data_IF_263958187814
#
_entry.id   IF_263958187814
#
_cell.length_a   1.000
_cell.length_b   1.000
_cell.length_c   1.000
_cell.angle_alpha   90.00
_cell.angle_beta   90.00
_cell.angle_gamma   90.00
#
_symmetry.space_group_name_H-M   'P 1'
#
loop_
_entity.id
_entity.type
_entity.pdbx_description
1 polymer ?
#
# COMPACT_ATOMS: atom_id res chain seq x y z
N UNK A 1 -13.89 42.05 13.97
CA UNK A 1 -12.49 42.19 13.94
C UNK A 1 -11.69 41.74 15.24
N UNK A 2 -12.09 42.18 16.38
CA UNK A 2 -11.61 42.37 18.00
C UNK A 2 -11.57 40.84 18.41
N UNK A 3 -12.17 39.89 17.79
CA UNK A 3 -12.37 38.19 17.99
C UNK A 3 -11.39 38.09 16.98
N UNK A 4 -10.96 37.82 15.76
CA UNK A 4 -10.31 37.28 14.90
C UNK A 4 -8.95 37.84 15.15
N UNK A 5 -8.51 38.95 15.47
CA UNK A 5 -7.26 39.13 15.90
C UNK A 5 -6.50 39.27 17.33
N UNK A 6 -7.56 38.59 18.68
CA UNK A 6 -7.17 37.41 19.25
C UNK A 6 -6.80 36.06 19.29
N UNK A 7 -7.71 34.82 17.89
CA UNK A 7 -7.72 34.15 17.27
C UNK A 7 -6.21 33.83 16.62
N UNK A 8 -6.05 34.89 15.98
CA UNK A 8 -4.75 35.08 15.27
C UNK A 8 -3.63 35.25 15.60
N UNK A 9 -3.70 35.94 17.05
CA UNK A 9 -2.44 36.50 17.72
C UNK A 9 -2.83 34.97 18.55
N UNK A 10 -3.08 34.01 18.93
CA UNK A 10 -3.01 32.90 20.04
C UNK A 10 -2.39 31.24 18.40
N UNK A 11 -2.99 31.50 17.48
CA UNK A 11 -2.09 30.64 16.47
C UNK A 11 -0.66 31.15 16.30
N UNK A 12 -0.57 32.09 16.18
CA UNK A 12 1.11 32.83 16.35
C UNK A 12 2.10 32.58 17.12
N UNK A 13 0.85 33.14 18.86
CA UNK A 13 2.06 32.81 19.87
C UNK A 13 2.16 30.79 19.74
N UNK A 14 0.91 30.06 19.20
CA UNK A 14 1.49 28.78 18.85
C UNK A 14 2.30 28.44 18.34
N UNK A 15 2.78 28.54 17.06
CA UNK A 15 3.76 28.80 16.54
C UNK A 15 5.28 28.45 16.51
N UNK A 16 5.22 29.65 17.43
CA UNK A 16 6.83 30.23 18.07
C UNK A 16 7.55 29.79 19.38
N UNK A 17 6.17 28.46 19.77
CA UNK A 17 6.28 27.75 21.12
C UNK A 17 7.09 26.11 20.38
N UNK A 18 6.91 25.73 19.31
CA UNK A 18 7.25 24.66 19.04
C UNK A 18 8.63 25.03 18.21
N UNK A 19 9.64 25.42 18.01
CA UNK A 19 10.72 25.49 17.31
C UNK A 19 12.02 25.13 18.10
N UNK A 20 11.82 23.88 17.97
CA UNK A 20 12.82 22.85 18.83
C UNK A 20 14.27 23.53 18.02
N UNK A 21 15.38 23.64 19.00
CA UNK A 21 17.01 24.00 18.61
C UNK A 21 17.41 22.54 17.66
N UNK A 22 17.63 22.89 16.42
CA UNK A 22 18.51 22.02 15.88
C UNK A 22 20.09 22.26 16.34
N UNK A 23 20.84 21.69 17.03
CA UNK A 23 21.50 21.67 17.42
C UNK A 23 22.70 21.25 16.18
N UNK A 24 23.22 22.50 16.15
CA UNK A 24 24.70 22.20 15.07
C UNK A 24 25.11 21.61 15.26
N UNK A 25 25.60 20.46 14.13
CA UNK A 25 26.78 19.79 13.77
C UNK A 25 28.40 20.37 13.76
N UNK A 26 29.40 20.27 14.43
CA UNK A 26 30.27 21.00 14.05
C UNK A 26 31.55 19.75 14.53
N UNK A 27 32.43 19.98 12.99
CA UNK A 27 33.42 18.79 12.61
C UNK A 27 34.52 18.53 14.33
N UNK A 28 34.74 17.24 13.96
CA UNK A 28 36.17 16.32 14.69
C UNK A 28 37.14 17.17 15.16
N UNK A 29 38.04 16.62 16.33
CA UNK A 29 39.09 15.69 15.44
C UNK A 29 38.83 14.63 16.79
N UNK A 30 39.69 13.63 15.92
CA UNK A 30 40.23 12.16 16.80
C UNK A 30 41.60 12.36 17.62
N UNK A 31 41.36 11.61 18.65
CA UNK A 31 42.01 11.10 19.61
C UNK A 31 42.02 9.55 19.96
N UNK A 32 42.61 8.78 19.71
CA UNK A 32 43.28 8.15 20.41
C UNK A 32 43.14 7.15 21.33
N UNK A 33 42.50 5.95 21.27
CA UNK A 33 43.58 4.61 22.22
C UNK A 33 42.88 5.09 23.74
N UNK A 34 42.16 3.84 24.05
CA UNK A 34 42.41 2.93 25.37
C UNK A 34 41.17 1.37 24.91
N UNK A 35 42.20 0.92 24.18
CA UNK A 35 41.75 -0.47 23.96
C UNK A 35 42.47 -1.36 25.41
N UNK A 36 41.55 -1.70 26.19
CA UNK A 36 42.05 -2.86 27.18
C UNK A 36 40.55 -3.08 27.98
N UNK A 37 39.27 -3.01 27.60
CA UNK A 37 38.12 -3.77 28.68
C UNK A 37 37.00 -3.99 27.85
N UNK A 38 37.11 -5.12 26.97
CA UNK A 38 35.60 -6.18 27.16
C UNK A 38 35.70 -6.74 26.05
N UNK A 39 35.79 -8.35 26.96
CA UNK A 39 36.01 -9.55 26.32
C UNK A 39 34.44 -9.79 26.18
N UNK A 40 34.37 -9.57 24.77
CA UNK A 40 32.76 -10.03 24.77
C UNK A 40 32.49 -11.50 24.38
N UNK A 41 31.74 -12.05 25.12
CA UNK A 41 31.16 -13.69 24.46
C UNK A 41 30.23 -13.38 23.49
N UNK A 42 30.90 -14.56 22.54
CA UNK A 42 29.79 -14.78 21.27
C UNK A 42 28.53 -14.81 21.61
N UNK A 43 27.51 -13.49 21.40
CA UNK A 43 25.99 -14.29 21.91
C UNK A 43 25.87 -14.89 20.91
N UNK A 44 24.79 -15.95 21.05
CA UNK A 44 23.73 -16.87 19.93
C UNK A 44 23.57 -15.87 19.04
N UNK A 45 23.54 -15.93 17.60
CA UNK A 45 22.58 -15.46 16.61
C UNK A 45 21.34 -15.92 17.04
N UNK A 46 20.87 -14.81 18.05
CA UNK A 46 19.14 -15.36 17.75
C UNK A 46 18.59 -15.29 16.36
N UNK A 47 18.01 -16.66 15.72
CA UNK A 47 17.43 -16.63 14.81
C UNK A 47 16.10 -15.63 15.52
N UNK A 48 15.72 -14.37 14.97
CA UNK A 48 14.81 -13.45 14.80
C UNK A 48 14.13 -14.42 13.78
N UNK A 49 13.32 -15.19 14.10
CA UNK A 49 11.96 -15.58 13.81
C UNK A 49 11.01 -14.22 13.17
N UNK A 50 11.59 -14.31 12.35
CA UNK A 50 10.08 -13.16 11.79
C UNK A 50 8.67 -13.30 11.59
N UNK A 51 8.33 -13.13 12.56
CA UNK A 51 7.07 -13.75 12.33
C UNK A 51 6.39 -13.38 10.98
N UNK A 52 6.01 -14.33 10.16
CA UNK A 52 5.07 -14.01 8.88
C UNK A 52 4.29 -13.07 9.18
N UNK A 53 4.21 -11.89 8.19
CA UNK A 53 3.55 -10.60 8.13
C UNK A 53 1.98 -11.69 7.76
N UNK A 54 0.75 -10.49 8.19
CA UNK A 54 -0.47 -10.98 7.74
C UNK A 54 -0.82 -11.07 6.67
N UNK A 55 0.41 -10.23 5.33
CA UNK A 55 0.23 -10.59 4.28
C UNK A 55 0.32 -11.91 3.37
N UNK A 56 1.78 -11.94 3.99
CA UNK A 56 2.38 -13.31 3.82
C UNK A 56 1.23 -14.43 3.94
N UNK A 57 0.99 -14.18 5.57
CA UNK A 57 -0.09 -15.57 5.71
C UNK A 57 -1.12 -15.45 5.16
N UNK A 58 -2.01 -14.79 4.45
CA UNK A 58 -2.69 -14.49 3.29
C UNK A 58 -2.60 -15.13 2.15
N UNK A 59 -1.43 -14.40 1.43
CA UNK A 59 -0.88 -14.92 0.12
C UNK A 59 -0.49 -16.46 0.11
N UNK A 60 0.29 -17.12 1.13
CA UNK A 60 1.09 -18.14 1.44
C UNK A 60 -0.50 -19.44 1.00
N UNK A 61 -1.52 -19.70 1.77
CA UNK A 61 -2.42 -20.55 1.55
C UNK A 61 -3.16 -20.50 0.58
N UNK A 62 -3.16 -19.36 -0.22
CA UNK A 62 -4.22 -18.62 -1.20
C UNK A 62 -3.60 -19.20 -2.64
N UNK A 63 -4.49 -19.54 -3.40
CA UNK A 63 -4.62 -19.78 -4.88
C UNK A 63 -4.15 -18.63 -5.85
N UNK A 64 -2.84 -18.45 -6.19
CA UNK A 64 -2.61 -17.13 -6.68
C UNK A 64 -2.57 -16.95 -8.37
N UNK A 65 -3.34 -15.74 -8.86
CA UNK A 65 -3.43 -15.62 -10.54
C UNK A 65 -2.39 -15.08 -10.70
N UNK A 66 -1.80 -14.84 -11.25
CA UNK A 66 -0.85 -13.38 -12.07
C UNK A 66 -1.49 -12.85 -13.63
N UNK A 67 -1.71 -11.41 -13.13
CA UNK A 67 -2.17 -11.41 -14.35
C UNK A 67 -1.62 -9.54 -14.53
N UNK A 68 -2.67 -8.44 -14.78
CA UNK A 68 -2.91 -6.75 -14.66
C UNK A 68 -2.35 -6.52 -13.12
N UNK A 69 -2.82 -7.90 -12.09
CA UNK A 69 -2.49 -7.52 -11.00
C UNK A 69 -2.63 -8.87 -10.09
N UNK A 70 -2.44 -9.10 -8.91
CA UNK A 70 -2.54 -10.51 -8.83
C UNK A 70 -4.03 -10.71 -7.88
N UNK A 71 -4.67 -11.68 -8.22
CA UNK A 71 -5.36 -12.47 -7.42
C UNK A 71 -5.40 -13.34 -6.85
N UNK A 72 -5.93 -13.24 -5.45
CA UNK A 72 -5.48 -14.45 -4.21
C UNK A 72 -6.73 -15.20 -4.37
N UNK A 73 -7.49 -16.35 -4.38
CA UNK A 73 -8.16 -17.12 -3.92
C UNK A 73 -8.17 -17.39 -2.48
N UNK A 74 -8.93 -17.21 -1.70
CA UNK A 74 -8.60 -18.00 -0.42
C UNK A 74 -9.99 -19.07 0.48
N UNK A 75 -10.32 -19.84 -0.24
CA UNK A 75 -11.82 -20.25 -0.26
C UNK A 75 -12.62 -20.03 -1.07
N UNK A 76 -13.30 -18.63 -0.55
CA UNK A 76 -15.08 -18.47 -1.50
C UNK A 76 -14.25 -16.47 -1.23
N UNK A 77 -13.35 -16.37 -0.66
CA UNK A 77 -13.18 -14.88 -0.65
C UNK A 77 -11.51 -14.89 -1.84
N UNK A 78 -11.92 -13.31 -2.65
CA UNK A 78 -10.90 -13.18 -3.33
C UNK A 78 -10.23 -11.38 -2.83
N UNK A 79 -8.83 -11.65 -2.85
CA UNK A 79 -8.07 -10.67 -2.61
C UNK A 79 -7.62 -10.06 -3.79
N UNK A 80 -7.31 -9.13 -3.78
CA UNK A 80 -6.96 -8.26 -5.13
C UNK A 80 -5.50 -7.46 -4.84
N UNK A 81 -4.44 -8.39 -5.45
CA UNK A 81 -3.18 -6.99 -5.01
C UNK A 81 -3.10 -5.98 -6.05
N UNK A 82 -3.57 -4.61 -6.21
CA UNK A 82 -3.59 -3.74 -6.50
C UNK A 82 -1.92 -3.35 -7.14
N UNK A 83 -1.39 -2.90 -7.84
CA UNK A 83 0.04 -2.08 -8.04
C UNK A 83 -0.39 -0.70 -8.03
N UNK A 84 -0.19 0.46 -7.25
CA UNK A 84 0.20 1.33 -7.32
C UNK A 84 0.05 2.54 -8.70
N UNK A 85 0.90 1.70 -9.37
CA UNK A 85 0.95 2.28 -10.70
C UNK A 85 -0.64 1.91 -11.79
N UNK A 86 -1.24 1.37 -11.17
CA UNK A 86 -2.37 0.99 -11.46
C UNK A 86 -3.65 2.05 -10.86
N UNK A 87 -3.21 2.62 -9.75
CA UNK A 87 -4.19 3.63 -8.39
C UNK A 87 -4.48 4.82 -9.37
N UNK A 88 -5.93 5.31 -9.71
CA UNK A 88 -6.03 6.31 -9.66
C UNK A 88 -6.69 6.74 -11.75
N UNK A 89 -5.95 5.44 -12.27
CA UNK A 89 -6.75 4.80 -13.65
C UNK A 89 -7.73 4.12 -13.56
N UNK A 90 -8.33 4.82 -14.70
CA UNK A 90 -10.01 4.36 -15.33
C UNK A 90 -9.55 3.09 -16.10
N UNK A 91 -10.56 2.43 -15.93
CA UNK A 91 -10.16 0.85 -16.02
C UNK A 91 -12.05 0.48 -16.79
N UNK A 92 -11.75 0.57 -17.78
CA UNK A 92 -13.27 -0.62 -18.75
C UNK A 92 -13.35 -1.93 -18.55
N UNK A 93 -13.93 -2.05 -17.81
CA UNK A 93 -14.69 -3.75 -17.76
C UNK A 93 -16.05 -4.00 -18.81
N UNK A 94 -15.35 -4.57 -19.71
CA UNK A 94 -16.20 -5.42 -20.93
C UNK A 94 -16.54 -6.68 -20.40
N UNK A 95 -17.42 -6.79 -20.90
CA UNK A 95 -18.14 -7.98 -21.00
C UNK A 95 -18.08 -8.87 -22.61
N UNK A 96 -17.91 -9.44 -22.65
CA UNK A 96 -18.01 -9.76 -24.32
C UNK A 96 -18.16 -11.52 -24.62
N UNK A 97 -19.42 -11.77 -25.48
CA UNK A 97 -19.65 -13.24 -25.27
C UNK A 97 -18.96 -13.57 -26.65
N UNK A 98 -17.70 -14.58 -26.68
CA UNK A 98 -17.19 -14.82 -28.11
C UNK A 98 -18.05 -16.06 -28.63
N UNK A 99 -19.03 -16.53 -28.05
CA UNK A 99 -20.11 -17.61 -28.97
C UNK A 99 -21.14 -18.23 -27.86
N UNK A 100 -22.29 -18.24 -28.72
CA UNK A 100 -23.35 -18.37 -27.77
C UNK A 100 -24.35 -19.69 -28.49
N UNK A 101 -25.01 -20.64 -27.61
CA UNK A 101 -25.68 -21.25 -28.10
C UNK A 101 -26.65 -20.92 -29.30
N UNK A 102 -26.53 -22.36 -30.23
CA UNK A 102 -27.47 -21.74 -31.22
C UNK A 102 -28.86 -21.81 -31.54
N UNK A 103 -29.23 -22.16 -30.11
CA UNK A 103 -31.00 -22.11 -29.94
C UNK A 103 -31.34 -20.29 -29.59
N UNK A 104 -30.19 -20.01 -28.66
CA UNK A 104 -30.12 -18.42 -28.64
C UNK A 104 -30.03 -17.50 -29.89
N UNK A 105 -28.78 -18.47 -31.22
CA UNK A 105 -28.81 -17.13 -31.80
C UNK A 105 -29.66 -16.95 -33.09
N UNK A 106 -30.68 -18.22 -33.05
CA UNK A 106 -32.06 -18.41 -33.67
C UNK A 106 -33.29 -17.82 -32.66
N UNK A 107 -33.03 -17.18 -31.76
CA UNK A 107 -33.95 -16.58 -30.95
C UNK A 107 -33.90 -15.05 -31.56
N UNK A 108 -32.35 -14.20 -31.84
CA UNK A 108 -32.41 -13.09 -32.57
C UNK A 108 -31.31 -12.42 -30.94
N UNK A 109 -31.27 -13.25 -29.66
CA UNK A 109 -30.62 -12.66 -28.50
C UNK A 109 -29.55 -11.93 -29.04
N UNK A 110 -28.67 -12.28 -29.65
CA UNK A 110 -27.68 -11.97 -30.46
C UNK A 110 -27.26 -11.07 -30.98
N UNK A 111 -28.20 -10.07 -30.73
CA UNK A 111 -27.67 -8.47 -31.83
C UNK A 111 -27.35 -7.65 -31.13
N UNK A 112 -25.73 -7.80 -30.51
CA UNK A 112 -24.76 -6.84 -30.13
C UNK A 112 -24.78 -5.68 -28.86
N UNK A 113 -25.99 -7.11 -28.08
CA UNK A 113 -26.21 -6.13 -26.59
C UNK A 113 -24.68 -6.31 -25.80
N UNK A 114 -23.87 -4.98 -26.06
CA UNK A 114 -22.91 -4.97 -24.93
C UNK A 114 -23.47 -4.90 -23.42
N UNK A 115 -23.64 -6.05 -22.81
CA UNK A 115 -24.17 -6.03 -21.79
C UNK A 115 -23.33 -5.09 -20.50
N UNK A 116 -23.51 -4.41 -19.94
CA UNK A 116 -22.96 -4.03 -18.49
C UNK A 116 -21.24 -3.29 -19.15
N UNK A 117 -20.91 -2.78 -19.65
CA UNK A 117 -19.80 -2.17 -19.77
C UNK A 117 -19.86 -1.13 -18.49
N UNK A 118 -18.86 -1.36 -17.34
CA UNK A 118 -18.44 -0.26 -16.18
C UNK A 118 -16.99 -0.07 -16.40
N UNK A 119 -17.39 1.45 -16.28
CA UNK A 119 -15.63 2.01 -15.59
C UNK A 119 -15.57 1.46 -14.11
N UNK A 120 -14.42 1.47 -13.67
CA UNK A 120 -14.29 1.30 -12.14
C UNK A 120 -12.88 2.16 -12.24
N UNK A 121 -12.32 3.05 -11.16
CA UNK A 121 -11.29 3.51 -10.85
C UNK A 121 -10.83 2.77 -9.52
N UNK A 122 -9.70 2.34 -9.19
CA UNK A 122 -9.11 2.07 -7.76
C UNK A 122 -8.47 3.47 -7.04
N UNK A 123 -8.90 3.92 -6.06
CA UNK A 123 -8.10 4.83 -4.91
C UNK A 123 -7.69 4.25 -4.22
N UNK A 124 -6.82 5.29 -3.29
CA UNK A 124 -5.93 5.27 -1.87
C UNK A 124 -6.96 5.46 -1.17
#
# INVERSE_FOLDING_TARGET
MRMYVKVMAAVIACILLSGEALSAFATTPATENLSWFKKKKKKPEEKEEKSKSDYEKLVEDSKTTKGMFAVHQKKNDYYFEIPTSLLGRDLLVVNKLQRVPAELNDAGVNRGVNYENQMVCMEW
#
